data_IF_523501953407
#
_entry.id   IF_523501953407
#
_cell.length_a   1.000
_cell.length_b   1.000
_cell.length_c   1.000
_cell.angle_alpha   90.00
_cell.angle_beta   90.00
_cell.angle_gamma   90.00
#
_symmetry.space_group_name_H-M   'P 1'
#
loop_
_entity.id
_entity.type
_entity.pdbx_description
1 polymer ?
#
# COMPACT_ATOMS: atom_id res chain seq x y z
N UNK A 1 -5.17 9.51 20.30
CA UNK A 1 -5.57 9.23 18.83
C UNK A 1 -4.56 9.80 17.81
N UNK A 2 -3.97 9.32 16.75
CA UNK A 2 -3.12 9.47 15.82
C UNK A 2 -3.08 10.85 15.22
N UNK A 3 -2.42 11.79 14.97
CA UNK A 3 -2.58 13.01 14.86
C UNK A 3 -1.42 13.11 13.14
N UNK A 4 -1.19 13.55 12.12
CA UNK A 4 -0.50 14.02 11.29
C UNK A 4 0.47 15.06 12.12
N UNK A 5 1.55 15.38 12.11
CA UNK A 5 2.15 16.55 12.98
C UNK A 5 1.82 17.60 11.77
N UNK A 6 1.92 18.75 12.28
CA UNK A 6 2.07 19.82 12.28
C UNK A 6 2.85 20.52 10.98
N UNK A 7 4.11 19.58 11.06
CA UNK A 7 5.16 19.87 9.87
C UNK A 7 4.73 19.61 8.56
N UNK A 8 4.15 17.96 9.32
CA UNK A 8 4.03 17.15 7.71
C UNK A 8 2.46 17.86 6.80
N UNK A 9 1.44 18.41 7.66
CA UNK A 9 0.12 19.26 7.27
C UNK A 9 0.96 20.41 6.31
N UNK A 10 1.43 21.27 7.34
CA UNK A 10 1.85 22.20 6.37
C UNK A 10 2.45 21.82 5.17
N UNK A 11 3.73 21.15 5.24
CA UNK A 11 4.34 20.68 4.19
C UNK A 11 3.08 19.99 2.53
N UNK A 12 2.38 19.36 3.26
CA UNK A 12 1.67 18.54 2.10
C UNK A 12 0.38 18.74 2.81
N UNK A 13 -0.81 19.84 2.69
CA UNK A 13 -1.87 20.55 2.83
C UNK A 13 -2.78 19.50 1.97
N UNK A 14 -2.46 18.50 1.14
CA UNK A 14 -3.23 17.55 0.44
C UNK A 14 -2.97 16.60 0.73
N UNK A 15 -2.35 16.28 1.64
CA UNK A 15 -2.53 14.95 2.19
C UNK A 15 -3.66 14.55 3.06
N UNK A 16 -4.12 13.38 2.65
CA UNK A 16 -5.13 12.57 3.86
C UNK A 16 -4.66 11.30 3.97
N UNK A 17 -4.59 10.81 5.49
CA UNK A 17 -4.28 9.57 5.75
C UNK A 17 -5.14 9.09 6.77
N UNK A 18 -5.98 8.11 5.93
CA UNK A 18 -6.96 7.15 6.74
C UNK A 18 -5.87 6.38 7.27
N UNK A 19 -7.17 6.25 8.76
CA UNK A 19 -6.77 5.25 9.68
C UNK A 19 -7.87 4.42 10.06
N UNK A 20 -7.77 3.16 10.11
CA UNK A 20 -8.68 1.94 10.07
C UNK A 20 -7.96 1.10 11.74
N UNK A 21 -8.82 1.08 12.29
CA UNK A 21 -8.14 0.59 13.86
C UNK A 21 -9.35 -0.35 14.26
N UNK A 22 -9.10 -1.69 14.42
CA UNK A 22 -9.60 -3.30 15.33
C UNK A 22 -9.09 -3.80 15.80
N UNK A 23 -9.33 -4.82 16.57
CA UNK A 23 -8.84 -5.89 17.23
C UNK A 23 -8.91 -7.11 16.10
N UNK A 24 -7.80 -7.96 16.11
CA UNK A 24 -7.71 -9.16 15.27
C UNK A 24 -7.33 -10.27 16.47
N UNK A 25 -8.34 -11.19 17.04
CA UNK A 25 -7.99 -12.26 17.89
C UNK A 25 -7.42 -13.29 17.49
N UNK A 26 -7.01 -13.89 15.79
CA UNK A 26 -6.17 -14.49 14.92
C UNK A 26 -5.40 -13.42 13.66
N UNK A 27 -4.81 -13.75 13.38
CA UNK A 27 -3.97 -12.90 12.12
C UNK A 27 -4.04 -14.36 11.23
N UNK A 28 -5.56 -14.29 10.57
CA UNK A 28 -5.91 -15.98 10.01
C UNK A 28 -6.83 -15.26 9.09
N UNK A 29 -7.20 -16.01 7.16
CA UNK A 29 -8.00 -15.82 6.86
C UNK A 29 -9.24 -16.74 7.18
N UNK A 30 -10.66 -15.91 7.73
CA UNK A 30 -11.61 -16.83 7.73
C UNK A 30 -12.00 -17.77 6.35
N UNK A 31 -11.26 -17.27 4.97
CA UNK A 31 -11.87 -18.01 3.79
C UNK A 31 -10.41 -17.48 3.13
N UNK A 32 -9.66 -18.55 2.89
CA UNK A 32 -8.46 -18.24 2.33
C UNK A 32 -8.29 -18.22 0.81
N UNK A 33 -9.41 -18.75 0.31
CA UNK A 33 -9.79 -18.93 -1.18
C UNK A 33 -10.06 -17.84 -1.66
N UNK A 34 -11.30 -17.33 -0.84
CA UNK A 34 -11.81 -15.93 -1.26
C UNK A 34 -11.11 -15.10 -0.93
N UNK A 35 -10.08 -14.91 -0.63
CA UNK A 35 -8.95 -13.84 -0.43
C UNK A 35 -7.91 -14.27 -1.88
N UNK A 36 -7.78 -15.28 -1.95
CA UNK A 36 -6.76 -15.74 -3.62
C UNK A 36 -7.31 -15.95 -4.87
N UNK A 37 -8.98 -15.61 -4.27
CA UNK A 37 -9.53 -15.31 -5.74
C UNK A 37 -9.34 -13.77 -6.02
N UNK A 38 -10.04 -13.24 -5.16
CA UNK A 38 -9.25 -11.35 -5.00
C UNK A 38 -7.94 -10.73 -5.40
N UNK A 39 -7.39 -11.61 -5.05
CA UNK A 39 -5.86 -11.56 -4.97
C UNK A 39 -5.30 -11.80 -6.28
N UNK A 40 -5.76 -12.80 -7.17
CA UNK A 40 -6.02 -13.28 -8.84
C UNK A 40 -6.21 -11.95 -9.83
N UNK A 41 -7.37 -11.85 -8.99
CA UNK A 41 -8.41 -10.88 -10.05
C UNK A 41 -7.52 -9.44 -9.95
N UNK A 42 -7.27 -8.58 -8.70
CA UNK A 42 -6.23 -7.96 -8.77
C UNK A 42 -4.87 -8.19 -9.60
N UNK A 43 -4.39 -9.46 -9.54
CA UNK A 43 -2.70 -8.79 -10.25
C UNK A 43 -3.12 -8.78 -11.72
N UNK A 44 -4.17 -9.45 -12.18
CA UNK A 44 -4.94 -10.00 -13.67
C UNK A 44 -5.02 -8.33 -14.06
N UNK A 45 -5.65 -7.69 -13.32
CA UNK A 45 -5.79 -6.01 -13.70
C UNK A 45 -4.86 -5.28 -13.80
N UNK A 46 -3.64 -5.57 -12.58
CA UNK A 46 -2.34 -4.80 -12.67
C UNK A 46 -1.50 -5.23 -13.99
N UNK A 47 -1.98 -6.19 -14.55
CA UNK A 47 -0.77 -7.04 -16.27
C UNK A 47 -1.48 -6.40 -16.57
N UNK A 48 -2.81 -5.25 -17.30
CA UNK A 48 -3.43 -4.67 -18.28
C UNK A 48 -2.66 -2.98 -18.45
N UNK A 49 -1.92 -2.79 -16.77
CA UNK A 49 -1.54 -1.29 -16.96
C UNK A 49 -0.10 -1.45 -17.85
N UNK A 50 -0.43 -0.64 -19.01
CA UNK A 50 0.32 -0.14 -20.08
C UNK A 50 2.09 0.56 -19.65
N UNK A 51 1.70 1.31 -18.91
CA UNK A 51 2.58 2.74 -17.97
C UNK A 51 2.32 2.80 -16.44
N UNK A 52 2.59 1.70 -15.63
CA UNK A 52 2.90 2.42 -14.36
C UNK A 52 3.08 3.96 -13.65
N UNK A 53 4.62 4.18 -14.47
CA UNK A 53 4.36 5.77 -14.19
C UNK A 53 3.94 6.77 -14.43
N UNK A 54 2.74 6.67 -15.22
CA UNK A 54 1.40 7.47 -15.77
C UNK A 54 0.45 7.14 -14.81
N UNK A 55 0.35 6.19 -13.95
CA UNK A 55 -1.73 6.21 -12.70
C UNK A 55 -0.98 7.30 -11.96
N UNK A 56 -2.40 7.91 -11.80
CA UNK A 56 -2.74 9.11 -10.96
C UNK A 56 -1.26 8.65 -9.46
N UNK A 57 -2.13 7.89 -9.44
CA UNK A 57 -1.72 7.47 -7.48
C UNK A 57 -0.26 7.43 -7.34
N UNK A 58 0.12 6.53 -8.52
CA UNK A 58 2.04 6.36 -8.10
C UNK A 58 2.28 7.84 -9.06
N UNK A 59 1.98 8.89 -9.50
CA UNK A 59 2.53 10.16 -10.18
C UNK A 59 2.90 11.00 -8.83
N UNK A 60 1.69 10.73 -8.07
CA UNK A 60 1.02 11.57 -6.57
C UNK A 60 2.32 10.94 -5.87
N UNK A 61 2.38 9.44 -5.40
CA UNK A 61 3.29 9.10 -4.18
C UNK A 61 4.66 9.53 -4.76
N UNK A 62 5.04 9.40 -5.79
CA UNK A 62 6.29 9.70 -6.85
C UNK A 62 7.02 11.10 -6.15
N UNK A 63 5.47 12.04 -6.78
CA UNK A 63 5.84 13.54 -6.47
C UNK A 63 6.08 13.45 -4.26
N UNK A 64 5.15 13.23 -3.72
CA UNK A 64 5.17 13.03 -2.13
C UNK A 64 7.20 12.75 -1.75
N UNK A 65 7.55 11.54 -2.30
CA UNK A 65 8.41 10.89 -2.04
C UNK A 65 9.77 11.83 -2.52
N UNK A 66 9.86 12.57 -3.78
CA UNK A 66 10.74 13.76 -3.72
C UNK A 66 10.67 14.80 -2.63
N UNK A 67 9.52 14.96 -2.69
CA UNK A 67 9.67 16.45 -1.74
C UNK A 67 9.68 16.02 -0.16
N UNK A 68 10.26 14.69 0.15
CA UNK A 68 10.66 14.14 1.31
C UNK A 68 12.29 13.79 0.58
N UNK A 69 13.17 14.62 0.17
CA UNK A 69 14.47 14.18 -0.62
C UNK A 69 14.63 12.51 -0.57
N UNK A 70 13.57 11.87 -0.94
CA UNK A 70 13.70 10.30 -1.09
C UNK A 70 13.69 10.39 -3.05
N UNK A 71 14.69 9.46 -2.97
CA UNK A 71 14.59 9.05 -4.66
C UNK A 71 13.72 7.97 -5.09
N UNK A 72 12.22 8.38 -5.44
CA UNK A 72 11.50 7.29 -5.87
C UNK A 72 11.50 6.28 -6.86
N UNK A 73 13.04 6.37 -7.30
CA UNK A 73 13.74 5.36 -8.38
C UNK A 73 14.06 4.07 -7.61
N UNK A 74 15.52 4.67 -6.67
CA UNK A 74 15.98 3.73 -5.25
C UNK A 74 14.68 3.51 -4.46
N UNK A 75 13.81 3.92 -4.23
CA UNK A 75 12.68 3.53 -2.60
C UNK A 75 11.40 3.86 -3.06
N UNK A 76 11.02 2.84 -3.78
CA UNK A 76 9.51 2.90 -4.81
C UNK A 76 8.90 3.01 -3.31
N UNK A 77 7.77 3.53 -3.34
CA UNK A 77 6.13 3.28 -2.73
C UNK A 77 6.07 1.69 -2.57
N UNK A 78 5.55 1.58 -1.49
CA UNK A 78 4.91 0.29 -1.69
C UNK A 78 3.92 -0.56 -2.63
N UNK A 79 2.97 0.54 -2.62
CA UNK A 79 1.89 -0.14 -4.11
C UNK A 79 2.76 -0.16 -5.17
N UNK A 80 4.01 0.74 -5.99
CA UNK A 80 4.45 0.99 -6.69
C UNK A 80 5.55 -0.41 -7.23
N UNK A 81 6.13 -0.77 -5.69
CA UNK A 81 6.49 -2.15 -6.10
C UNK A 81 5.52 -3.46 -5.93
N UNK A 82 4.34 -3.24 -5.40
CA UNK A 82 4.21 -4.21 -5.44
C UNK A 82 3.31 -4.23 -7.46
N UNK A 83 3.13 -3.40 -7.14
CA UNK A 83 2.33 -3.02 -8.60
C UNK A 83 3.59 -3.51 -10.35
N UNK A 84 4.64 -3.25 -9.77
CA UNK A 84 6.19 -3.45 -10.56
C UNK A 84 6.12 -5.07 -10.41
N UNK A 85 6.18 -5.89 -9.42
CA UNK A 85 6.26 -7.29 -9.36
C UNK A 85 5.07 -8.07 -9.79
N UNK A 86 3.96 -7.80 -10.12
CA UNK A 86 3.07 -8.04 -11.16
C UNK A 86 3.53 -8.07 -12.48
N UNK A 87 4.01 -6.63 -12.54
CA UNK A 87 3.82 -6.59 -13.74
C UNK A 87 5.08 -7.51 -14.56
N UNK A 88 6.11 -7.94 -13.63
CA UNK A 88 7.11 -8.30 -13.97
C UNK A 88 6.88 -10.02 -14.07
N UNK A 89 5.75 -10.31 -13.89
CA UNK A 89 5.10 -12.24 -14.04
C UNK A 89 5.24 -12.87 -12.67
N UNK A 90 5.10 -12.06 -11.74
CA UNK A 90 5.29 -12.61 -10.13
C UNK A 90 3.71 -11.70 -9.58
N UNK A 91 3.87 -12.72 -8.15
CA UNK A 91 2.12 -12.68 -7.44
C UNK A 91 2.43 -11.97 -6.12
N UNK A 92 1.48 -11.32 -5.48
CA UNK A 92 1.56 -10.63 -4.63
C UNK A 92 2.40 -11.61 -3.54
N UNK A 93 3.31 -10.63 -2.49
CA UNK A 93 4.06 -11.63 -1.66
C UNK A 93 2.76 -11.94 -0.68
N UNK A 94 2.94 -13.23 -0.21
CA UNK A 94 1.95 -13.86 1.58
C UNK A 94 3.09 -13.53 2.44
N UNK A 95 2.29 -12.56 3.44
CA UNK A 95 3.32 -12.47 4.74
C UNK A 95 2.75 -13.01 6.16
N UNK A 96 1.60 -12.68 6.25
CA UNK A 96 0.04 -12.87 7.20
C UNK A 96 -0.85 -12.31 6.29
N UNK A 97 -2.43 -12.66 7.27
CA UNK A 97 -3.51 -12.38 6.60
C UNK A 97 -3.56 -10.82 6.51
N UNK A 98 -3.33 -10.50 7.64
CA UNK A 98 -3.29 -8.76 7.57
C UNK A 98 -2.72 -8.06 6.81
N UNK A 99 -1.34 -8.47 6.16
CA UNK A 99 0.23 -8.11 5.66
C UNK A 99 -0.67 -8.47 4.46
N UNK A 100 -1.22 -9.22 3.92
CA UNK A 100 -1.67 -9.73 2.77
C UNK A 100 -2.79 -9.16 2.57
N UNK A 101 -3.53 -8.76 3.39
CA UNK A 101 -4.97 -7.93 3.22
C UNK A 101 -4.51 -6.40 2.62
N UNK A 102 -3.93 -5.67 3.08
CA UNK A 102 -3.55 -4.23 2.89
C UNK A 102 -2.59 -4.31 1.76
N UNK A 103 -2.12 -5.27 1.21
CA UNK A 103 -1.17 -5.52 0.28
C UNK A 103 -2.00 -5.70 -0.66
N UNK A 104 -2.79 -6.41 -0.88
CA UNK A 104 -3.95 -6.34 -1.96
C UNK A 104 -4.80 -5.10 -2.21
N UNK A 105 -5.34 -4.38 -1.22
CA UNK A 105 -5.67 -3.10 -1.20
C UNK A 105 -5.09 -2.06 -2.19
N UNK A 106 -3.71 -2.28 -1.70
CA UNK A 106 -2.67 -1.37 -1.98
C UNK A 106 -2.35 -1.41 -3.37
N UNK A 107 -1.91 -2.82 -4.09
CA UNK A 107 -2.18 -3.25 -5.63
C UNK A 107 -3.54 -2.77 -5.98
N UNK A 108 -4.74 -2.52 -5.60
CA UNK A 108 -5.64 -2.14 -6.34
C UNK A 108 -6.14 -1.05 -6.66
N UNK A 109 -5.51 0.01 -5.61
CA UNK A 109 -5.66 1.49 -5.56
C UNK A 109 -4.68 2.16 -6.02
N UNK A 110 -3.56 1.45 -6.06
CA UNK A 110 -1.80 1.99 -6.14
C UNK A 110 -1.82 2.85 -5.15
N UNK A 111 -2.28 3.28 -3.86
CA UNK A 111 -1.99 3.84 -2.68
C UNK A 111 -1.24 2.73 -2.08
N UNK A 112 -0.32 3.20 -1.08
CA UNK A 112 0.58 2.93 -0.36
C UNK A 112 -0.52 2.36 1.30
N UNK A 113 -0.54 1.31 1.78
CA UNK A 113 -0.98 0.95 2.77
C UNK A 113 -0.47 0.04 3.82
N UNK A 114 -0.20 0.19 4.98
CA UNK A 114 0.30 -0.14 6.16
C UNK A 114 -0.10 -0.85 7.40
N UNK A 115 0.03 -1.70 7.85
CA UNK A 115 -0.07 -1.81 9.71
C UNK A 115 0.72 -1.48 10.82
N UNK A 116 0.19 -1.48 12.05
CA UNK A 116 1.05 -1.45 13.13
C UNK A 116 0.24 -2.05 14.14
N UNK A 117 1.34 -2.48 15.13
CA UNK A 117 0.59 -2.90 16.72
C UNK A 117 0.78 -1.71 17.42
N UNK A 118 -0.67 -1.47 17.45
CA UNK A 118 -1.28 -0.03 18.37
C UNK A 118 -0.50 -0.12 19.83
N UNK A 119 -0.77 -1.39 20.35
CA UNK A 119 0.48 -1.33 21.57
C UNK A 119 1.53 -0.92 21.74
N UNK A 120 2.55 -1.33 20.86
CA UNK A 120 3.61 -0.92 20.15
C UNK A 120 4.19 0.23 19.39
N UNK A 121 2.77 1.01 19.46
CA UNK A 121 3.16 2.10 19.15
C UNK A 121 4.16 3.13 20.00
N UNK A 122 5.23 4.04 20.00
CA UNK A 122 6.07 4.71 20.85
C UNK A 122 6.07 6.03 20.08
N UNK A 123 5.61 7.55 20.44
CA UNK A 123 5.17 9.08 19.71
C UNK A 123 6.16 9.72 20.52
#
# INVERSE_FOLDING_TARGET
MLKISKEIAARFPGVTIGIVQGECAKNAFADENAYLQQARAAEEETRKIANLAEQPNVAAWRKMYRAFSEDPTKRKPSAEALAKRVLNGEQLPRVNALVDCYNLVSLRNLIPVGGQDREKIVG
#
